data_IF_978352176088
#
_entry.id   IF_978352176088
#
_cell.length_a   1.000
_cell.length_b   1.000
_cell.length_c   1.000
_cell.angle_alpha   90.00
_cell.angle_beta   90.00
_cell.angle_gamma   90.00
#
_symmetry.space_group_name_H-M   'P 1'
#
loop_
_entity.id
_entity.type
_entity.pdbx_description
1 polymer ?
#
# COMPACT_ATOMS: atom_id res chain seq x y z
N UNK A 1 0.86 -4.78 -1.16
CA UNK A 1 1.27 -4.09 -0.13
C UNK A 1 2.36 -4.33 0.21
N UNK A 2 2.78 -5.03 1.14
CA UNK A 2 4.40 -5.05 1.26
C UNK A 2 5.33 -4.85 0.52
N UNK A 3 5.20 -5.35 -0.41
CA UNK A 3 6.69 -5.10 -1.36
C UNK A 3 6.75 -3.32 -1.82
N UNK A 4 5.42 -3.16 -2.09
CA UNK A 4 5.10 -1.89 -2.85
C UNK A 4 5.58 -1.07 -1.37
N UNK A 5 4.96 -1.10 -0.46
CA UNK A 5 5.39 -0.22 0.93
C UNK A 5 7.03 -0.04 1.13
N UNK A 6 7.71 -1.29 1.21
CA UNK A 6 9.11 -1.37 1.57
C UNK A 6 9.57 -0.72 0.18
N UNK A 7 9.33 -0.66 -1.44
CA UNK A 7 9.69 0.03 -2.19
C UNK A 7 9.75 1.89 -2.08
N UNK A 8 8.47 2.27 -1.42
CA UNK A 8 8.10 3.51 -1.20
C UNK A 8 8.63 3.82 -0.01
N UNK A 9 9.50 3.40 0.94
CA UNK A 9 10.31 3.52 2.20
C UNK A 9 11.64 4.41 1.43
N UNK A 10 12.26 4.16 0.22
CA UNK A 10 13.48 4.39 -0.53
C UNK A 10 12.79 4.89 -1.58
N UNK A 11 11.60 5.46 -2.23
CA UNK A 11 11.11 6.02 -3.43
C UNK A 11 10.01 6.56 -3.11
N UNK A 12 9.79 7.80 -3.59
CA UNK A 12 8.56 8.25 -3.51
C UNK A 12 7.14 7.44 -3.69
N UNK A 13 6.09 8.25 -3.31
CA UNK A 13 4.72 7.21 -3.36
C UNK A 13 4.37 7.39 -4.56
N UNK A 14 4.42 8.64 -5.30
CA UNK A 14 4.27 8.38 -6.77
C UNK A 14 4.63 7.75 -7.47
N UNK A 15 6.27 7.99 -8.07
CA UNK A 15 6.86 6.38 -8.34
C UNK A 15 6.69 5.34 -8.19
N UNK A 16 6.82 5.24 -6.79
CA UNK A 16 6.34 3.58 -6.31
C UNK A 16 5.20 3.13 -6.95
N UNK A 17 3.63 4.27 -7.16
CA UNK A 17 2.59 3.56 -7.54
C UNK A 17 2.58 3.28 -8.75
N UNK A 18 3.55 4.54 -9.82
CA UNK A 18 3.74 4.10 -11.17
C UNK A 18 4.21 2.84 -11.73
N UNK A 19 5.19 2.63 -11.13
CA UNK A 19 5.71 1.03 -11.34
C UNK A 19 5.05 0.12 -11.26
N UNK A 20 4.36 -0.18 -9.74
CA UNK A 20 3.46 -1.22 -9.62
C UNK A 20 2.08 -1.23 -10.38
N UNK A 21 1.56 -0.21 -10.76
CA UNK A 21 0.09 0.13 -11.52
C UNK A 21 0.39 -0.97 -12.67
N UNK A 22 1.59 -1.16 -13.38
CA UNK A 22 1.55 -2.58 -14.83
C UNK A 22 1.51 -3.21 -13.96
N UNK A 23 2.05 -3.73 -13.37
CA UNK A 23 2.42 -5.09 -12.38
C UNK A 23 0.93 -5.50 -11.87
N UNK A 24 0.61 -4.78 -11.24
CA UNK A 24 -1.08 -5.24 -10.55
C UNK A 24 -2.16 -5.79 -11.67
N UNK A 25 -1.67 -4.50 -13.00
CA UNK A 25 -2.45 -5.03 -14.06
C UNK A 25 -2.18 -5.99 -14.67
N UNK A 26 -1.47 -6.46 -14.72
CA UNK A 26 -0.77 -7.88 -15.52
C UNK A 26 -1.04 -9.08 -14.77
N UNK A 27 -1.21 -8.95 -13.26
CA UNK A 27 -1.63 -10.00 -12.55
C UNK A 27 -3.68 -9.78 -12.16
N UNK A 28 -3.46 -8.56 -12.89
CA UNK A 28 -5.47 -8.80 -12.49
C UNK A 28 -6.27 -9.68 -13.95
N UNK A 29 -5.42 -9.49 -15.47
CA UNK A 29 -5.62 -10.12 -16.42
C UNK A 29 -5.22 -11.06 -16.36
N UNK A 30 -4.27 -11.45 -15.34
CA UNK A 30 -3.82 -13.30 -15.51
C UNK A 30 -4.81 -14.42 -14.72
N UNK A 31 -5.04 -13.63 -13.82
CA UNK A 31 -6.17 -13.93 -12.87
C UNK A 31 -7.45 -14.52 -13.68
N UNK A 32 -8.07 -13.02 -14.19
CA UNK A 32 -9.02 -13.56 -15.24
C UNK A 32 -9.36 -14.27 -16.53
N UNK A 33 -8.06 -14.20 -16.75
CA UNK A 33 -7.75 -15.83 -17.79
C UNK A 33 -7.60 -16.80 -17.12
N UNK A 34 -7.30 -16.76 -15.74
CA UNK A 34 -7.25 -18.58 -14.85
C UNK A 34 -8.84 -18.87 -14.80
N UNK A 35 -9.32 -17.56 -14.11
CA UNK A 35 -10.78 -17.67 -13.69
C UNK A 35 -11.28 -18.28 -15.01
N UNK A 36 -11.56 -17.80 -16.14
CA UNK A 36 -11.85 -17.89 -17.30
C UNK A 36 -11.98 -19.42 -17.72
N UNK A 37 -10.63 -19.52 -18.20
CA UNK A 37 -10.09 -21.39 -18.02
C UNK A 37 -10.91 -22.15 -17.04
N UNK A 38 -10.95 -22.08 -16.06
CA UNK A 38 -11.37 -23.04 -15.11
C UNK A 38 -12.78 -23.23 -14.88
N UNK A 39 -13.92 -22.22 -15.90
CA UNK A 39 -14.78 -22.19 -16.26
C UNK A 39 -15.09 -22.90 -17.20
N UNK A 40 -14.42 -22.72 -18.20
CA UNK A 40 -14.76 -23.51 -19.48
C UNK A 40 -14.38 -25.03 -19.06
N UNK A 41 -13.33 -25.64 -18.28
CA UNK A 41 -13.05 -26.64 -17.63
C UNK A 41 -14.30 -27.46 -17.04
N UNK A 42 -15.13 -26.96 -16.69
CA UNK A 42 -16.17 -27.28 -15.67
C UNK A 42 -16.16 -26.59 -14.58
N UNK A 43 -15.18 -26.32 -14.24
CA UNK A 43 -14.90 -25.89 -12.52
C UNK A 43 -15.83 -24.42 -12.39
N UNK A 44 -16.11 -24.59 -11.26
CA UNK A 44 -16.67 -23.12 -10.43
C UNK A 44 -16.09 -21.36 -10.89
N UNK A 45 -16.28 -20.97 -11.05
CA UNK A 45 -16.02 -19.29 -10.98
C UNK A 45 -15.90 -19.18 -9.39
N UNK A 46 -14.53 -18.18 -9.09
CA UNK A 46 -14.16 -17.58 -7.81
C UNK A 46 -15.21 -16.62 -7.96
N UNK A 47 -16.33 -16.47 -6.92
CA UNK A 47 -16.35 -15.15 -6.70
C UNK A 47 -15.95 -14.05 -6.20
N UNK A 48 -14.56 -14.60 -6.11
CA UNK A 48 -13.60 -13.07 -5.29
C UNK A 48 -13.01 -12.78 -6.76
N UNK A 49 -13.02 -13.33 -7.68
CA UNK A 49 -12.13 -12.59 -8.98
C UNK A 49 -12.97 -10.96 -9.24
N UNK A 50 -14.43 -10.94 -9.47
CA UNK A 50 -15.05 -9.55 -9.61
C UNK A 50 -14.10 -8.23 -8.93
N UNK A 51 -13.89 -8.48 -7.97
CA UNK A 51 -13.19 -7.44 -6.90
C UNK A 51 -11.95 -7.36 -6.33
N UNK A 52 -10.75 -8.60 -7.41
CA UNK A 52 -9.55 -8.45 -7.27
C UNK A 52 -9.17 -7.29 -7.69
N UNK A 53 -9.16 -6.61 -8.49
CA UNK A 53 -8.64 -5.62 -9.24
C UNK A 53 -8.89 -4.34 -8.87
N UNK A 54 -9.73 -4.04 -7.76
CA UNK A 54 -10.02 -3.15 -7.33
C UNK A 54 -9.42 -3.40 -5.75
N UNK A 55 -9.52 -4.81 -4.96
CA UNK A 55 -8.43 -4.75 -3.78
C UNK A 55 -6.83 -4.72 -4.21
N UNK A 56 -6.47 -5.16 -4.96
CA UNK A 56 -5.42 -5.20 -5.74
C UNK A 56 -4.92 -3.36 -5.69
N UNK A 57 -5.64 -2.72 -6.03
CA UNK A 57 -5.02 -1.34 -7.02
C UNK A 57 -4.94 -0.85 -5.65
N UNK A 58 -6.23 -0.92 -4.77
CA UNK A 58 -6.14 -0.28 -3.84
C UNK A 58 -4.77 -0.59 -2.75
N UNK A 59 -4.59 -1.59 -2.40
CA UNK A 59 -3.70 -2.58 -1.33
C UNK A 59 -2.46 -2.13 -2.24
N UNK A 60 -1.95 -1.55 -3.31
CA UNK A 60 -1.09 -0.72 -4.28
C UNK A 60 -1.12 0.82 -3.64
N UNK A 61 -1.97 1.33 -3.69
CA UNK A 61 -2.68 3.13 -3.41
C UNK A 61 -1.54 2.76 -1.89
N UNK A 62 -2.36 2.38 -1.08
CA UNK A 62 -1.92 2.47 0.40
C UNK A 62 -1.03 2.17 0.76
N UNK A 63 -0.44 0.99 0.21
CA UNK A 63 1.18 0.17 0.17
C UNK A 63 1.90 1.31 0.06
N UNK A 64 1.84 2.14 -1.11
CA UNK A 64 2.72 3.22 -1.40
C UNK A 64 2.68 4.38 -0.01
N UNK A 65 1.50 4.35 0.51
CA UNK A 65 1.37 5.90 1.33
C UNK A 65 1.81 5.53 2.17
N UNK A 66 0.96 4.43 3.02
CA UNK A 66 2.03 3.98 4.29
C UNK A 66 3.70 4.02 4.59
N UNK A 67 4.07 3.06 3.10
CA UNK A 67 5.61 3.24 3.11
C UNK A 67 6.72 4.05 2.93
N UNK A 68 6.19 5.23 2.65
CA UNK A 68 6.69 6.63 2.71
C UNK A 68 6.34 7.22 3.78
N UNK A 69 5.72 7.04 4.27
CA UNK A 69 5.77 7.51 5.79
C UNK A 69 6.98 7.26 6.94
N UNK A 70 7.14 6.18 6.72
CA UNK A 70 8.31 5.40 7.42
C UNK A 70 9.51 6.17 7.66
N UNK A 71 9.88 6.49 6.46
CA UNK A 71 11.39 7.14 6.33
C UNK A 71 11.33 8.65 6.02
N UNK A 72 12.69 9.40 6.03
CA UNK A 72 12.06 10.66 6.24
C UNK A 72 12.48 10.90 4.09
N UNK A 73 12.97 9.83 3.45
CA UNK A 73 13.15 9.91 2.52
C UNK A 73 12.14 10.19 1.22
N UNK A 74 11.06 8.99 1.52
CA UNK A 74 9.77 8.25 0.97
C UNK A 74 8.66 9.52 0.79
N UNK A 75 8.34 10.68 1.42
CA UNK A 75 7.80 11.50 1.19
C UNK A 75 8.22 13.09 1.42
N UNK A 76 7.73 14.18 0.64
CA UNK A 76 8.28 15.56 0.88
C UNK A 76 8.18 16.60 2.01
N UNK A 77 6.90 15.76 2.86
CA UNK A 77 6.54 16.69 3.65
C UNK A 77 7.02 16.48 5.25
N UNK A 78 7.74 15.24 5.02
CA UNK A 78 8.74 15.07 6.51
C UNK A 78 10.21 15.66 5.99
N UNK A 79 10.53 16.14 4.78
CA UNK A 79 11.93 16.38 4.57
C UNK A 79 11.36 18.10 4.68
N UNK A 80 10.44 18.29 4.56
CA UNK A 80 9.72 19.65 5.00
C UNK A 80 10.05 20.05 6.74
N UNK A 81 9.55 19.26 7.35
CA UNK A 81 9.36 19.04 8.94
C UNK A 81 11.03 19.27 9.51
N UNK A 82 11.64 18.16 8.82
CA UNK A 82 13.11 18.70 9.46
C UNK A 82 14.17 20.20 9.00
N UNK A 83 13.75 20.58 8.18
CA UNK A 83 14.09 22.00 7.55
C UNK A 83 13.43 23.15 8.49
N UNK A 84 12.15 22.65 8.88
CA UNK A 84 11.50 24.00 9.38
C UNK A 84 11.57 23.88 11.34
N UNK A 85 11.77 22.58 11.68
CA UNK A 85 11.51 22.32 13.11
C UNK A 85 13.12 23.03 13.18
N UNK A 86 14.26 22.88 12.53
CA UNK A 86 15.47 23.58 12.85
C UNK A 86 15.65 25.00 12.70
N UNK A 87 14.37 25.61 11.95
CA UNK A 87 14.28 27.38 11.98
C UNK A 87 13.30 27.57 12.77
N UNK A 88 12.62 27.07 13.72
CA UNK A 88 11.62 27.57 14.40
C UNK A 88 11.69 27.09 15.97
N UNK A 89 12.69 26.28 16.05
CA UNK A 89 13.09 25.67 17.50
C UNK A 89 14.66 25.56 16.90
N UNK A 90 15.92 26.01 17.11
CA UNK A 90 17.37 25.84 17.23
C UNK A 90 17.66 24.98 18.28
N UNK A 91 16.95 25.37 19.74
CA UNK A 91 17.84 24.66 20.87
C UNK A 91 17.22 22.88 20.62
N UNK A 92 16.52 23.00 19.69
CA UNK A 92 15.98 21.52 19.71
C UNK A 92 16.95 20.48 19.31
N UNK A 93 16.83 18.92 19.63
CA UNK A 93 17.71 18.27 18.92
C UNK A 93 17.49 18.13 17.86
N UNK A 94 18.17 17.63 16.74
CA UNK A 94 18.69 17.17 15.56
C UNK A 94 17.97 16.25 15.53
N UNK A 95 16.91 16.48 14.58
CA UNK A 95 15.97 14.90 13.97
C UNK A 95 16.83 14.37 12.63
N UNK A 96 17.34 13.24 13.20
CA UNK A 96 18.44 11.81 12.16
C UNK A 96 17.30 11.30 11.60
N UNK A 97 17.94 10.88 10.67
CA UNK A 97 17.48 9.36 9.33
C UNK A 97 16.87 8.32 10.96
N UNK A 98 17.90 7.64 11.42
CA UNK A 98 17.65 7.11 12.52
C UNK A 98 16.86 7.75 13.92
N UNK A 99 16.70 8.49 14.17
CA UNK A 99 16.02 9.01 15.18
C UNK A 99 14.78 8.41 14.47
N UNK A 100 14.06 9.24 13.27
CA UNK A 100 13.14 9.35 12.70
C UNK A 100 12.23 7.80 12.42
N UNK A 101 13.62 6.90 12.30
CA UNK A 101 12.77 5.80 11.64
C UNK A 101 12.58 5.01 13.04
N UNK A 102 13.46 4.93 14.13
CA UNK A 102 12.53 4.56 15.05
C UNK A 102 11.16 5.15 15.47
N UNK A 103 10.51 6.04 15.43
CA UNK A 103 9.34 6.36 15.72
C UNK A 103 8.62 6.08 14.73
N UNK A 104 8.41 6.22 12.96
CA UNK A 104 8.07 5.96 12.27
C UNK A 104 7.67 4.83 11.97
N UNK A 105 8.72 4.16 11.90
CA UNK A 105 8.43 2.32 11.47
C UNK A 105 7.78 1.66 12.11
N UNK A 106 7.47 1.81 13.66
CA UNK A 106 6.86 1.20 14.28
C UNK A 106 5.27 1.21 14.37
N UNK A 107 5.27 2.83 13.77
CA UNK A 107 3.73 3.36 13.55
C UNK A 107 3.23 3.06 12.48
N UNK A 108 4.03 3.12 11.08
CA UNK A 108 3.45 2.65 9.68
C UNK A 108 2.90 0.96 9.73
N UNK A 109 3.96 0.31 10.59
CA UNK A 109 3.91 -1.15 11.05
C UNK A 109 2.64 -1.24 11.11
N UNK A 110 2.06 -0.40 12.26
CA UNK A 110 0.79 -0.56 12.81
C UNK A 110 -0.06 -0.39 11.98
N UNK A 111 -0.17 0.78 10.94
CA UNK A 111 -0.90 1.55 9.82
C UNK A 111 -1.30 0.88 8.76
N UNK A 112 0.17 -0.44 8.46
CA UNK A 112 -0.26 -1.41 7.68
C UNK A 112 -1.04 -2.73 8.17
N UNK A 113 -0.86 -3.07 9.40
CA UNK A 113 -1.78 -4.47 10.03
C UNK A 113 -3.15 -3.58 10.30
N UNK A 114 -3.46 -2.60 10.16
CA UNK A 114 -4.95 -1.81 10.27
C UNK A 114 -5.59 -2.21 9.18
N UNK A 115 -4.32 -1.52 7.53
CA UNK A 115 -4.97 -1.08 6.76
C UNK A 115 -5.20 -2.69 5.92
N UNK A 116 -4.60 -3.47 5.75
CA UNK A 116 -4.37 -4.92 5.81
C UNK A 116 -6.17 -5.31 6.53
N UNK A 117 -6.15 -5.26 7.29
CA UNK A 117 -7.29 -5.68 8.35
C UNK A 117 -8.49 -5.19 7.24
N UNK A 118 -8.58 -3.91 7.27
CA UNK A 118 -9.49 -3.55 6.63
C UNK A 118 -9.88 -3.86 5.15
N UNK A 119 -8.88 -3.57 4.23
CA UNK A 119 -9.07 -4.19 3.24
C UNK A 119 -9.97 -5.56 3.06
N UNK A 120 -9.40 -6.82 3.80
CA UNK A 120 -9.78 -7.75 4.01
C UNK A 120 -11.02 -7.87 4.30
N UNK A 121 -11.50 -6.86 5.32
CA UNK A 121 -12.95 -6.31 5.80
C UNK A 121 -13.91 -6.28 4.61
N UNK A 122 -13.64 -5.17 3.87
CA UNK A 122 -14.18 -4.81 3.03
C UNK A 122 -14.31 -5.52 1.77
N UNK A 123 -13.42 -6.64 1.60
CA UNK A 123 -13.46 -7.44 0.31
C UNK A 123 -14.23 -8.69 1.02
N UNK A 124 -14.52 -9.18 2.23
CA UNK A 124 -15.92 -9.84 2.95
C UNK A 124 -17.54 -9.36 2.62
N UNK A 125 -17.09 -7.69 2.56
CA UNK A 125 -18.64 -7.50 2.61
C UNK A 125 -18.96 -7.22 1.27
N UNK A 126 -18.19 -6.75 0.41
CA UNK A 126 -18.74 -6.76 -1.07
C UNK A 126 -19.14 -7.90 -1.48
N UNK A 127 -18.51 -9.32 -1.12
CA UNK A 127 -18.58 -10.49 -1.68
C UNK A 127 -20.30 -11.02 -0.82
N UNK A 128 -20.57 -10.64 -0.01
CA UNK A 128 -21.51 -10.90 1.38
C UNK A 128 -22.93 -10.42 0.36
N UNK A 129 -22.78 -8.96 -0.46
CA UNK A 129 -24.08 -7.93 -0.97
C UNK A 129 -24.34 -8.62 -2.75
N UNK A 130 -23.24 -9.48 -2.92
CA UNK A 130 -23.73 -10.30 -4.54
C UNK A 130 -24.36 -11.36 -3.85
N UNK A 131 -24.47 -11.67 -3.02
CA UNK A 131 -24.99 -13.28 -2.73
C UNK A 131 -26.20 -13.64 -2.28
N UNK A 132 -26.60 -12.44 -2.39
CA UNK A 132 -28.23 -12.39 -1.68
C UNK A 132 -29.30 -11.68 -2.73
#
# INVERSE_FOLDING_TARGET
MVSTGFLSMWLSNTATALMMMPMGMSLVLLYEELNRKTVAEGGNADPRAENFSLTLLLGIAYGASIGGFATLIGTPPNGVLITQMSQLFPDAPEITFSTWMLFALPMSFFLYVNCLGTINSFRISITCKHTI
#
